data_IF_230904491912
#
_entry.id   IF_230904491912
#
_cell.length_a   1.000
_cell.length_b   1.000
_cell.length_c   1.000
_cell.angle_alpha   90.00
_cell.angle_beta   90.00
_cell.angle_gamma   90.00
#
_symmetry.space_group_name_H-M   'P 1'
#
loop_
_entity.id
_entity.type
_entity.pdbx_description
1 polymer ?
#
# COMPACT_ATOMS: atom_id res chain seq x y z
N UNK A 1 28.74 26.75 -16.24
CA UNK A 1 28.20 27.34 -15.17
C UNK A 1 28.09 27.41 -13.84
N UNK A 2 28.42 27.82 -12.81
CA UNK A 2 28.44 27.38 -11.87
C UNK A 2 27.77 28.43 -11.18
N UNK A 3 27.14 27.42 -9.84
CA UNK A 3 26.00 28.30 -8.75
C UNK A 3 24.52 28.89 -9.04
N UNK A 4 24.07 28.19 -8.76
CA UNK A 4 22.66 28.91 -8.22
C UNK A 4 21.96 27.16 -6.98
N UNK A 5 22.02 27.24 -5.96
CA UNK A 5 20.55 27.39 -5.12
C UNK A 5 21.82 27.22 -3.90
N UNK A 6 21.70 28.20 -2.60
CA UNK A 6 22.31 28.54 -1.53
C UNK A 6 20.79 28.62 -0.62
N UNK A 7 20.30 27.51 -0.35
CA UNK A 7 19.52 27.56 1.18
C UNK A 7 19.62 28.81 1.75
N UNK A 8 18.60 29.19 2.14
CA UNK A 8 17.79 29.77 2.82
C UNK A 8 16.48 29.98 3.53
N UNK A 9 16.06 28.50 3.50
CA UNK A 9 14.80 28.03 3.89
C UNK A 9 14.74 27.34 5.46
N UNK A 10 15.76 26.74 5.84
CA UNK A 10 15.58 25.94 7.00
C UNK A 10 16.16 27.13 8.27
N UNK A 11 16.74 27.73 8.16
CA UNK A 11 17.52 29.03 9.27
C UNK A 11 16.04 29.64 9.74
N UNK A 12 14.50 29.91 8.69
CA UNK A 12 13.69 30.90 8.69
C UNK A 12 12.58 29.80 9.93
N UNK A 13 12.59 28.90 9.82
CA UNK A 13 11.38 27.71 10.74
C UNK A 13 12.23 27.71 11.73
N UNK A 14 13.22 27.16 12.07
CA UNK A 14 13.79 27.08 13.62
C UNK A 14 14.34 28.63 14.42
N UNK A 15 14.05 29.69 13.23
CA UNK A 15 13.84 31.00 13.91
C UNK A 15 12.96 31.69 14.58
N UNK A 16 11.89 30.96 13.50
CA UNK A 16 10.28 30.81 13.64
C UNK A 16 10.24 30.86 15.07
N UNK A 17 10.67 29.59 15.27
CA UNK A 17 10.12 28.51 16.45
C UNK A 17 10.82 29.21 17.75
N UNK A 18 12.04 29.75 17.62
CA UNK A 18 12.89 30.17 19.16
C UNK A 18 11.89 31.41 18.67
N UNK A 19 12.04 32.24 17.90
CA UNK A 19 11.03 33.60 18.61
C UNK A 19 9.35 33.41 19.01
N UNK A 20 8.60 32.28 18.93
CA UNK A 20 7.56 31.81 19.35
C UNK A 20 8.16 31.50 20.67
N UNK A 21 9.01 30.76 20.40
CA UNK A 21 9.11 30.08 22.25
C UNK A 21 9.62 31.01 23.09
N UNK A 22 10.38 31.98 22.77
CA UNK A 22 10.57 33.23 23.05
C UNK A 22 9.63 34.18 23.41
N UNK A 23 8.85 34.16 22.82
CA UNK A 23 7.80 35.33 22.90
C UNK A 23 6.38 34.86 23.82
N UNK A 24 6.31 33.27 24.13
CA UNK A 24 5.31 32.25 24.81
C UNK A 24 6.47 32.33 26.09
N UNK A 25 8.14 32.71 26.37
CA UNK A 25 8.13 32.32 27.86
C UNK A 25 7.93 34.07 28.24
N UNK A 26 8.16 35.29 27.37
CA UNK A 26 8.04 36.38 27.96
C UNK A 26 6.50 36.65 28.45
N UNK A 27 5.37 36.10 27.63
CA UNK A 27 4.04 35.83 27.81
C UNK A 27 3.77 35.25 29.38
N UNK A 28 4.29 34.82 29.75
CA UNK A 28 4.35 33.62 30.89
C UNK A 28 3.71 32.46 31.10
N UNK A 29 4.26 31.82 29.59
CA UNK A 29 3.11 30.33 28.93
C UNK A 29 4.11 29.46 29.58
N UNK A 30 4.23 28.70 30.46
CA UNK A 30 4.72 27.89 31.37
C UNK A 30 5.24 26.52 30.01
N UNK A 31 6.71 26.07 30.12
CA UNK A 31 7.22 24.98 28.73
C UNK A 31 6.03 23.40 28.64
N UNK A 32 5.12 23.79 30.27
CA UNK A 32 4.26 22.80 30.99
C UNK A 32 3.38 22.48 29.98
N UNK A 33 2.82 24.04 29.31
CA UNK A 33 1.57 23.91 28.64
C UNK A 33 1.60 23.57 27.29
N UNK A 34 2.98 23.55 26.65
CA UNK A 34 2.53 22.91 25.64
C UNK A 34 3.44 21.35 25.42
N UNK A 35 3.50 20.83 26.37
CA UNK A 35 3.64 19.38 25.72
C UNK A 35 2.65 18.42 26.45
N UNK A 36 1.40 18.63 26.33
CA UNK A 36 -0.08 18.47 26.50
C UNK A 36 -0.36 17.22 25.02
N UNK A 37 -0.71 16.24 25.08
CA UNK A 37 -0.88 15.66 24.17
C UNK A 37 -1.73 16.86 23.17
N UNK A 38 -0.85 17.10 21.90
CA UNK A 38 -1.40 18.06 20.86
C UNK A 38 -1.24 19.43 20.69
N UNK A 39 0.38 19.33 21.58
CA UNK A 39 0.60 20.79 21.28
C UNK A 39 1.40 21.45 20.23
N UNK A 40 1.68 22.81 19.79
CA UNK A 40 2.31 23.05 19.04
C UNK A 40 3.42 22.73 18.09
N UNK A 41 4.34 22.03 19.06
CA UNK A 41 6.27 21.65 18.95
C UNK A 41 5.72 20.31 18.20
N UNK A 42 4.28 19.09 19.27
CA UNK A 42 4.15 18.06 18.75
C UNK A 42 4.13 17.95 17.37
N UNK A 43 2.82 19.23 16.54
CA UNK A 43 2.33 19.45 15.26
C UNK A 43 3.62 19.94 14.22
N UNK A 44 4.26 21.05 15.01
CA UNK A 44 5.68 21.48 14.09
C UNK A 44 6.48 20.44 13.99
N UNK A 45 6.99 19.11 14.92
CA UNK A 45 7.54 18.19 14.64
C UNK A 45 7.04 17.00 13.97
N UNK A 46 5.50 17.13 13.86
CA UNK A 46 5.26 16.23 12.83
C UNK A 46 5.07 16.68 11.11
N UNK A 47 5.13 18.22 11.21
CA UNK A 47 4.73 18.88 9.98
C UNK A 47 6.12 18.80 9.06
N UNK A 48 7.39 18.43 9.99
CA UNK A 48 8.82 18.76 9.99
C UNK A 48 9.24 17.38 9.36
N UNK A 49 8.64 15.95 10.05
CA UNK A 49 8.93 14.77 9.61
C UNK A 49 8.19 14.55 8.26
N UNK A 50 7.11 14.99 8.16
CA UNK A 50 6.48 14.74 6.77
C UNK A 50 7.50 15.63 5.66
N UNK A 51 7.92 16.86 5.85
CA UNK A 51 8.28 18.01 5.05
C UNK A 51 9.64 17.17 4.74
N UNK A 52 10.29 16.79 5.57
CA UNK A 52 11.95 16.08 5.53
C UNK A 52 11.98 14.44 4.69
N UNK A 53 10.39 13.55 4.74
CA UNK A 53 9.74 12.49 4.03
C UNK A 53 9.71 12.70 2.64
N UNK A 54 8.91 13.62 2.26
CA UNK A 54 8.62 14.53 1.01
C UNK A 54 9.68 14.37 0.03
N UNK A 55 10.80 15.54 0.68
CA UNK A 55 12.06 15.74 0.43
C UNK A 55 12.89 14.72 -0.25
N UNK A 56 13.29 14.12 0.73
CA UNK A 56 13.74 12.68 0.80
C UNK A 56 13.07 11.92 -0.33
N UNK A 57 12.13 11.57 -0.51
CA UNK A 57 11.13 10.97 -2.04
C UNK A 57 11.64 11.68 -3.21
N UNK A 58 11.28 12.95 -2.88
CA UNK A 58 11.90 13.79 -4.24
C UNK A 58 13.19 13.39 -4.94
N UNK A 59 14.23 13.43 -3.91
CA UNK A 59 15.87 13.06 -4.18
C UNK A 59 15.79 11.75 -4.66
N UNK A 60 14.91 10.77 -4.27
CA UNK A 60 15.19 9.40 -4.43
C UNK A 60 14.78 9.15 -6.10
N UNK A 61 13.70 9.82 -6.04
CA UNK A 61 12.70 9.75 -7.53
C UNK A 61 13.29 10.78 -8.59
N UNK A 62 13.98 11.54 -8.23
CA UNK A 62 14.65 12.38 -9.36
C UNK A 62 16.15 10.89 -9.35
N UNK A 63 17.15 10.88 -8.68
CA UNK A 63 18.41 9.65 -8.96
C UNK A 63 17.82 8.40 -9.36
N UNK A 64 16.17 8.07 -9.58
CA UNK A 64 15.77 6.43 -10.08
C UNK A 64 15.58 7.26 -11.85
N UNK A 65 14.99 8.62 -12.01
CA UNK A 65 14.98 9.12 -13.25
C UNK A 65 15.81 9.56 -14.18
N UNK A 66 17.10 9.62 -13.24
CA UNK A 66 18.85 9.41 -13.80
C UNK A 66 18.67 8.54 -14.03
N UNK A 67 19.14 7.69 -13.37
CA UNK A 67 19.51 6.30 -13.94
C UNK A 67 18.48 5.59 -15.42
N UNK A 68 17.61 5.73 -15.19
CA UNK A 68 16.45 5.30 -16.22
C UNK A 68 16.63 5.93 -17.74
N UNK A 69 16.88 7.37 -17.71
CA UNK A 69 17.43 8.07 -18.48
C UNK A 69 18.64 7.64 -19.04
N UNK A 70 20.02 7.67 -18.56
CA UNK A 70 21.81 7.04 -18.87
C UNK A 70 20.98 5.58 -19.59
N UNK A 71 19.83 4.46 -19.07
CA UNK A 71 19.96 3.37 -19.59
C UNK A 71 19.16 3.57 -21.02
N UNK A 72 17.85 3.77 -21.10
CA UNK A 72 17.39 4.60 -22.43
C UNK A 72 18.33 5.14 -23.21
N UNK A 73 18.83 5.98 -23.35
CA UNK A 73 20.20 6.12 -24.03
C UNK A 73 21.33 5.92 -24.25
N UNK A 74 21.69 5.26 -23.96
CA UNK A 74 22.48 4.37 -24.00
C UNK A 74 24.14 5.44 -23.40
N UNK A 75 24.29 6.25 -22.45
CA UNK A 75 24.68 7.61 -22.41
C UNK A 75 25.81 7.26 -21.27
N UNK A 76 26.96 7.29 -21.50
CA UNK A 76 28.24 6.99 -20.59
C UNK A 76 28.19 8.06 -19.26
N UNK A 77 27.09 8.71 -18.71
CA UNK A 77 27.09 9.88 -18.10
C UNK A 77 27.12 8.65 -16.74
N UNK A 78 28.14 8.78 -15.70
CA UNK A 78 28.57 8.45 -14.44
C UNK A 78 27.20 8.84 -13.75
N UNK A 79 26.10 7.91 -13.60
CA UNK A 79 25.26 8.19 -12.40
C UNK A 79 25.54 7.89 -11.06
N UNK A 80 25.42 8.67 -9.99
CA UNK A 80 25.65 7.88 -8.80
C UNK A 80 24.89 6.70 -8.14
N UNK A 81 25.93 5.58 -7.71
CA UNK A 81 25.49 4.42 -6.89
C UNK A 81 24.82 4.88 -5.66
N UNK A 82 23.77 3.59 -5.50
CA UNK A 82 22.55 3.56 -4.17
C UNK A 82 23.53 3.56 -2.70
N UNK A 83 24.87 3.58 -2.55
CA UNK A 83 25.35 3.86 -1.18
C UNK A 83 25.72 4.98 -1.68
N UNK A 84 26.00 5.44 -2.63
CA UNK A 84 26.55 7.07 -2.78
C UNK A 84 25.43 7.74 -2.55
N UNK A 85 24.39 7.73 -3.16
CA UNK A 85 23.46 8.51 -2.66
C UNK A 85 22.97 8.32 -1.32
N UNK A 86 23.06 7.44 -0.58
CA UNK A 86 22.36 6.94 0.54
C UNK A 86 23.62 7.53 1.83
N UNK A 87 24.81 7.73 1.47
CA UNK A 87 26.03 8.29 2.20
C UNK A 87 25.56 10.12 2.13
N UNK A 88 24.87 10.51 0.63
CA UNK A 88 24.77 11.64 0.67
C UNK A 88 23.34 12.51 1.60
N UNK A 89 22.40 11.56 1.44
CA UNK A 89 21.44 12.06 2.73
C UNK A 89 21.57 11.70 3.92
N UNK A 90 22.34 10.69 4.67
CA UNK A 90 23.18 11.16 5.79
C UNK A 90 23.90 11.74 5.77
N UNK A 91 24.98 12.36 5.18
CA UNK A 91 25.74 13.50 5.78
C UNK A 91 24.70 14.66 5.39
N UNK A 92 23.90 14.81 4.56
CA UNK A 92 23.14 16.73 4.84
C UNK A 92 22.28 15.78 5.63
N UNK A 93 22.07 15.16 7.02
CA UNK A 93 21.13 14.78 7.72
C UNK A 93 19.59 14.96 7.62
N UNK A 94 19.36 14.53 6.24
CA UNK A 94 18.03 14.11 5.44
C UNK A 94 17.33 12.92 6.02
N UNK A 95 18.65 11.75 6.31
CA UNK A 95 18.28 10.61 6.48
C UNK A 95 18.96 10.18 8.03
N UNK A 96 18.46 9.22 8.85
CA UNK A 96 19.02 8.65 10.13
C UNK A 96 19.32 7.39 9.87
N UNK A 97 20.60 6.51 10.30
CA UNK A 97 20.83 5.25 9.89
C UNK A 97 19.72 3.89 10.52
N UNK A 98 18.60 4.20 11.35
CA UNK A 98 17.74 3.84 11.98
C UNK A 98 16.54 3.98 11.28
N UNK A 99 16.53 4.58 10.20
CA UNK A 99 15.47 5.06 9.38
C UNK A 99 15.93 4.02 8.13
N UNK A 100 16.79 3.92 7.55
CA UNK A 100 17.18 2.69 6.94
C UNK A 100 17.47 1.11 6.93
N UNK A 101 17.07 1.04 6.15
CA UNK A 101 16.56 -0.46 6.04
C UNK A 101 17.13 -1.07 4.62
N UNK A 102 18.41 -1.40 4.52
CA UNK A 102 19.22 -1.87 3.52
C UNK A 102 19.13 -3.10 2.94
N UNK A 103 18.46 -4.12 3.98
CA UNK A 103 17.99 -5.07 2.73
C UNK A 103 17.20 -5.01 2.09
N UNK A 104 15.63 -4.21 2.73
CA UNK A 104 14.64 -4.16 1.69
C UNK A 104 14.89 -2.99 1.14
N UNK A 105 15.89 -1.98 1.00
CA UNK A 105 15.85 -0.91 0.50
C UNK A 105 14.92 0.23 0.42
N UNK A 106 14.84 0.46 1.78
CA UNK A 106 13.78 1.25 1.87
C UNK A 106 14.25 2.43 2.98
N UNK A 107 13.61 3.68 2.92
CA UNK A 107 13.65 4.38 4.32
C UNK A 107 12.41 4.90 4.80
N UNK A 108 12.29 4.68 6.15
CA UNK A 108 11.19 5.24 7.18
C UNK A 108 11.10 6.40 7.93
N UNK A 109 10.63 7.36 7.50
CA UNK A 109 10.48 8.91 7.69
C UNK A 109 9.06 9.36 8.62
N UNK A 110 8.66 8.77 9.99
CA UNK A 110 7.50 8.91 10.29
C UNK A 110 6.79 7.67 9.54
N UNK A 111 6.03 8.21 9.51
CA UNK A 111 4.81 6.98 8.66
C UNK A 111 4.93 6.95 7.44
N UNK A 112 6.10 7.11 6.72
CA UNK A 112 6.42 6.84 4.78
C UNK A 112 7.70 6.02 4.85
N UNK A 113 7.45 5.34 4.08
CA UNK A 113 7.89 4.40 3.70
C UNK A 113 8.52 4.61 2.29
N UNK A 114 10.13 5.00 2.16
CA UNK A 114 10.17 5.51 0.51
C UNK A 114 11.26 4.07 0.19
N UNK A 115 10.72 3.56 -0.87
CA UNK A 115 11.96 2.75 -1.87
C UNK A 115 12.97 3.21 -2.30
N UNK A 116 14.04 2.73 -2.18
CA UNK A 116 15.13 3.05 -2.99
C UNK A 116 15.69 2.11 -3.71
N UNK A 117 15.06 0.94 -4.25
CA UNK A 117 15.20 0.17 -5.03
C UNK A 117 15.20 1.03 -6.29
N UNK A 118 16.30 0.39 -7.49
CA UNK A 118 15.86 1.04 -8.93
C UNK A 118 15.06 -0.38 -9.23
N UNK A 119 14.75 0.19 -10.64
CA UNK A 119 13.68 -0.91 -11.84
C UNK A 119 14.70 -1.98 -12.05
N UNK A 120 14.78 -3.22 -12.11
CA UNK A 120 15.33 -4.24 -12.52
C UNK A 120 15.41 -5.10 -14.12
N UNK A 121 15.90 -4.55 -14.80
CA UNK A 121 15.66 -5.04 -16.16
C UNK A 121 14.48 -6.57 -15.88
N UNK A 122 13.54 -6.73 -16.93
CA UNK A 122 12.49 -7.78 -16.75
C UNK A 122 13.11 -9.43 -16.90
N UNK A 123 13.40 -10.16 -16.10
CA UNK A 123 13.80 -11.66 -16.57
C UNK A 123 12.95 -12.70 -17.36
N UNK A 124 13.34 -13.48 -18.23
CA UNK A 124 12.77 -14.67 -18.49
C UNK A 124 11.77 -15.22 -17.25
N UNK A 125 10.96 -15.50 -17.08
CA UNK A 125 9.75 -16.47 -16.16
C UNK A 125 9.38 -17.83 -16.24
N UNK A 126 9.95 -18.30 -15.88
CA UNK A 126 9.58 -20.00 -16.34
C UNK A 126 8.83 -20.61 -14.76
N UNK A 127 7.92 -21.16 -15.19
CA UNK A 127 6.68 -21.92 -14.18
C UNK A 127 6.35 -22.93 -14.48
N UNK A 128 6.74 -23.88 -12.85
CA UNK A 128 5.87 -25.23 -13.32
C UNK A 128 5.30 -25.36 -12.34
N UNK A 129 4.45 -26.73 -12.82
CA UNK A 129 3.91 -27.29 -11.31
C UNK A 129 4.58 -28.41 -10.67
N UNK A 130 4.73 -28.61 -9.32
CA UNK A 130 4.90 -30.10 -9.00
C UNK A 130 4.05 -31.22 -8.80
N UNK A 131 4.53 -32.53 -8.47
CA UNK A 131 3.33 -33.04 -8.01
C UNK A 131 3.00 -32.71 -6.62
N UNK A 132 3.90 -32.53 -5.54
CA UNK A 132 3.28 -32.06 -4.75
C UNK A 132 2.48 -30.63 -4.90
N UNK A 133 1.48 -30.34 -5.42
CA UNK A 133 1.09 -28.74 -5.66
C UNK A 133 1.75 -27.97 -5.08
N UNK A 134 3.29 -27.43 -5.40
CA UNK A 134 3.96 -26.57 -5.34
C UNK A 134 3.84 -25.80 -6.91
N UNK A 135 3.71 -24.99 -7.10
CA UNK A 135 3.61 -24.16 -7.85
C UNK A 135 5.13 -22.70 -7.66
N UNK A 136 6.03 -23.47 -8.70
CA UNK A 136 7.39 -22.47 -8.89
C UNK A 136 7.95 -22.09 -9.92
N UNK A 137 8.29 -20.94 -9.74
CA UNK A 137 8.98 -19.53 -10.31
C UNK A 137 10.24 -19.38 -10.42
N UNK A 138 11.06 -19.39 -11.74
CA UNK A 138 12.38 -19.57 -12.05
C UNK A 138 12.52 -18.79 -12.89
N UNK A 139 14.11 -17.65 -13.02
CA UNK A 139 14.62 -16.73 -14.25
C UNK A 139 15.03 -17.73 -15.22
N UNK A 140 15.37 -18.66 -14.73
CA UNK A 140 16.00 -19.86 -15.53
C UNK A 140 15.02 -21.08 -15.69
N UNK A 141 15.00 -22.21 -17.13
CA UNK A 141 14.66 -23.11 -17.31
C UNK A 141 15.34 -23.96 -16.76
N UNK A 142 15.30 -23.79 -15.34
CA UNK A 142 16.05 -25.28 -14.62
C UNK A 142 15.21 -25.95 -13.21
N UNK A 143 14.49 -26.60 -13.62
CA UNK A 143 13.61 -27.52 -13.02
C UNK A 143 13.90 -29.01 -13.16
N UNK A 144 13.57 -29.61 -11.49
CA UNK A 144 14.06 -30.98 -11.65
C UNK A 144 12.56 -31.75 -11.99
N UNK A 145 12.42 -31.92 -13.32
CA UNK A 145 11.39 -32.51 -14.58
C UNK A 145 10.44 -33.90 -13.78
N UNK A 146 11.61 -34.45 -13.04
CA UNK A 146 11.03 -35.37 -12.33
C UNK A 146 9.82 -35.55 -11.35
N UNK A 147 9.60 -34.05 -10.46
CA UNK A 147 9.03 -33.57 -9.70
C UNK A 147 7.75 -33.03 -10.71
N UNK A 148 7.53 -32.91 -11.82
CA UNK A 148 6.41 -31.91 -12.56
C UNK A 148 5.34 -32.98 -12.58
N UNK A 149 4.27 -32.46 -12.10
CA UNK A 149 2.50 -32.82 -12.44
C UNK A 149 2.39 -33.15 -13.56
N UNK A 150 1.33 -34.15 -13.74
CA UNK A 150 0.74 -35.11 -14.88
C UNK A 150 0.17 -34.17 -15.80
N UNK A 151 0.89 -33.77 -16.90
CA UNK A 151 0.13 -33.43 -17.58
C UNK A 151 0.99 -31.84 -17.82
N UNK A 152 1.36 -31.39 -16.93
CA UNK A 152 2.07 -30.14 -17.08
C UNK A 152 3.81 -30.01 -18.12
N UNK A 153 3.20 -29.07 -18.37
CA UNK A 153 4.51 -28.31 -19.30
C UNK A 153 5.23 -27.16 -18.89
N UNK A 154 6.28 -26.81 -18.86
CA UNK A 154 7.22 -25.68 -17.95
C UNK A 154 7.06 -24.51 -18.92
N UNK A 155 6.37 -23.20 -18.74
CA UNK A 155 5.99 -22.31 -19.46
C UNK A 155 6.49 -20.93 -19.05
N UNK A 156 7.45 -19.92 -20.37
CA UNK A 156 7.83 -18.61 -20.07
C UNK A 156 6.94 -18.15 -20.27
N UNK A 157 6.92 -17.60 -19.38
CA UNK A 157 5.63 -16.15 -19.18
C UNK A 157 6.23 -14.64 -18.99
N UNK A 158 7.47 -14.44 -19.40
CA UNK A 158 7.86 -13.35 -19.58
C UNK A 158 7.16 -12.26 -20.76
N UNK A 159 6.73 -11.19 -20.53
CA UNK A 159 5.85 -9.95 -20.97
C UNK A 159 4.15 -10.78 -21.30
N UNK A 160 4.10 -11.69 -20.61
CA UNK A 160 2.71 -12.26 -20.92
C UNK A 160 1.79 -11.07 -20.42
N UNK A 161 0.82 -10.81 -20.61
CA UNK A 161 -0.49 -9.99 -20.15
C UNK A 161 -1.42 -10.85 -19.68
N UNK A 162 -1.83 -11.44 -18.77
CA UNK A 162 -3.16 -12.16 -18.67
C UNK A 162 -4.70 -11.71 -19.07
N UNK A 163 -5.48 -11.44 -19.38
CA UNK A 163 -6.10 -10.52 -19.93
C UNK A 163 -7.29 -10.98 -18.51
N UNK A 164 -7.53 -10.33 -17.94
CA UNK A 164 -8.79 -10.36 -16.99
C UNK A 164 -9.94 -9.90 -17.58
N UNK A 165 -11.36 -10.83 -17.89
CA UNK A 165 -12.28 -9.88 -17.85
C UNK A 165 -13.51 -10.08 -17.06
N UNK A 166 -13.48 -8.74 -17.09
CA UNK A 166 -14.66 -8.14 -15.52
C UNK A 166 -15.53 -9.13 -15.67
N UNK A 167 -15.98 -9.87 -14.78
CA UNK A 167 -17.31 -10.83 -14.74
C UNK A 167 -18.27 -10.24 -14.60
N UNK A 168 -18.85 -9.29 -14.04
CA UNK A 168 -19.50 -7.90 -14.22
C UNK A 168 -20.21 -7.59 -15.79
N UNK A 169 -19.34 -7.71 -16.72
CA UNK A 169 -19.44 -7.19 -17.56
C UNK A 169 -19.44 -7.29 -18.87
N UNK A 170 -18.85 -9.40 -18.97
CA UNK A 170 -18.85 -9.77 -20.11
C UNK A 170 -19.15 -11.30 -19.70
N UNK A 171 -20.51 -11.96 -20.62
CA UNK A 171 -20.79 -13.10 -19.49
C UNK A 171 -19.79 -14.52 -20.24
N UNK A 172 -18.74 -14.44 -20.96
CA UNK A 172 -17.96 -15.15 -21.66
C UNK A 172 -16.21 -15.40 -21.32
N UNK A 173 -16.36 -16.41 -20.27
CA UNK A 173 -15.00 -16.34 -19.86
C UNK A 173 -13.75 -17.12 -20.95
N UNK A 174 -12.76 -16.37 -21.37
CA UNK A 174 -11.44 -16.89 -22.26
C UNK A 174 -10.83 -17.67 -21.10
N UNK A 175 -10.98 -19.13 -21.11
CA UNK A 175 -9.37 -19.66 -20.27
C UNK A 175 -8.10 -19.16 -20.89
N UNK A 176 -8.26 -19.62 -22.23
CA UNK A 176 -7.03 -19.30 -22.93
C UNK A 176 -6.28 -18.41 -22.88
N UNK A 177 -6.73 -17.28 -21.79
CA UNK A 177 -5.91 -15.71 -21.80
C UNK A 177 -5.53 -16.08 -20.63
N UNK A 178 -5.68 -17.05 -19.39
CA UNK A 178 -5.09 -17.03 -18.03
C UNK A 178 -4.24 -18.11 -17.95
N UNK A 179 -3.29 -18.15 -16.91
CA UNK A 179 -2.23 -18.38 -16.70
C UNK A 179 -2.57 -19.83 -16.38
N UNK A 180 -1.85 -21.08 -16.76
CA UNK A 180 -2.54 -22.22 -16.95
C UNK A 180 -2.46 -22.80 -15.26
N UNK A 181 -2.14 -22.43 -14.45
CA UNK A 181 -2.44 -22.42 -12.73
C UNK A 181 -3.53 -21.89 -12.33
N UNK A 182 -4.21 -20.65 -13.34
CA UNK A 182 -5.73 -20.17 -12.78
C UNK A 182 -6.58 -21.15 -12.08
N UNK A 183 -7.03 -21.24 -11.43
CA UNK A 183 -8.02 -21.44 -10.43
C UNK A 183 -7.90 -22.77 -10.13
N UNK A 184 -6.46 -23.09 -10.11
CA UNK A 184 -6.05 -24.88 -9.60
C UNK A 184 -6.16 -24.90 -8.28
N UNK A 185 -6.90 -26.37 -8.16
CA UNK A 185 -7.35 -26.96 -6.82
C UNK A 185 -6.17 -27.33 -6.80
N UNK A 186 -5.27 -27.57 -7.04
CA UNK A 186 -3.77 -28.77 -6.87
C UNK A 186 -2.83 -27.63 -6.86
N UNK A 187 -3.09 -26.33 -6.65
CA UNK A 187 -1.82 -25.49 -6.37
C UNK A 187 -2.16 -25.37 -4.51
N UNK A 188 -1.11 -25.99 -3.60
CA UNK A 188 -1.00 -25.23 -2.35
C UNK A 188 0.07 -24.69 -1.72
N UNK A 189 0.79 -24.78 -2.39
CA UNK A 189 2.34 -24.10 -2.40
C UNK A 189 2.59 -23.14 -3.53
N UNK A 190 3.31 -22.03 -3.39
CA UNK A 190 4.47 -21.03 -4.47
C UNK A 190 5.81 -21.01 -3.88
N UNK A 191 6.44 -21.13 -4.68
CA UNK A 191 7.98 -21.02 -4.50
C UNK A 191 8.79 -20.22 -5.36
N UNK A 192 9.60 -19.08 -5.36
CA UNK A 192 10.40 -18.48 -6.13
C UNK A 192 11.48 -18.93 -5.54
N UNK A 193 12.05 -19.56 -7.01
CA UNK A 193 13.76 -20.26 -6.30
C UNK A 193 14.64 -19.31 -6.58
N UNK A 194 14.68 -18.74 -7.71
CA UNK A 194 15.91 -17.39 -7.94
C UNK A 194 15.07 -16.35 -8.44
N UNK A 195 15.28 -14.79 -8.36
CA UNK A 195 14.99 -13.90 -8.68
C UNK A 195 14.22 -13.42 -10.15
N UNK A 196 12.74 -13.13 -9.99
CA UNK A 196 11.90 -13.21 -11.44
C UNK A 196 11.79 -11.47 -11.10
N UNK A 197 11.18 -10.96 -12.44
CA UNK A 197 11.42 -9.82 -12.14
C UNK A 197 10.35 -9.45 -13.33
N UNK A 198 8.85 -9.42 -13.24
CA UNK A 198 7.64 -9.39 -13.66
C UNK A 198 7.48 -7.90 -14.68
N UNK A 199 6.81 -7.82 -15.74
CA UNK A 199 6.05 -6.26 -15.69
C UNK A 199 4.61 -6.33 -15.20
N UNK A 200 4.28 -7.35 -15.17
CA UNK A 200 2.90 -7.44 -14.91
C UNK A 200 2.58 -8.55 -14.10
N UNK A 201 1.67 -8.60 -12.76
CA UNK A 201 1.70 -9.67 -11.51
C UNK A 201 -0.01 -9.56 -11.43
N UNK A 202 -0.42 -8.83 -11.93
CA UNK A 202 -2.39 -8.91 -12.47
C UNK A 202 -2.75 -10.26 -11.92
N UNK A 203 -3.78 -10.58 -11.28
CA UNK A 203 -3.91 -11.83 -10.91
C UNK A 203 -3.01 -13.39 -11.25
N UNK A 204 -2.05 -12.98 -10.85
CA UNK A 204 -1.58 -13.96 -10.42
C UNK A 204 -1.27 -15.24 -10.13
N UNK A 205 -2.39 -15.13 -8.97
CA UNK A 205 -2.38 -16.63 -8.19
C UNK A 205 -3.65 -15.98 -7.86
N UNK A 206 -5.14 -15.61 -8.47
CA UNK A 206 -5.93 -16.19 -8.26
C UNK A 206 -6.70 -17.27 -8.05
N UNK A 207 -7.67 -17.39 -7.75
CA UNK A 207 -8.51 -18.29 -7.58
C UNK A 207 -7.76 -19.62 -7.06
N UNK A 208 -6.88 -19.25 -6.60
CA UNK A 208 -5.89 -20.45 -5.67
C UNK A 208 -6.56 -20.85 -4.37
N UNK A 209 -7.78 -21.44 -4.60
CA UNK A 209 -8.05 -21.92 -3.41
C UNK A 209 -7.39 -22.44 -2.32
N UNK A 210 -6.85 -23.66 -2.79
CA UNK A 210 -5.90 -24.36 -1.33
C UNK A 210 -4.48 -23.93 -1.19
N UNK A 211 -4.43 -22.71 -2.17
CA UNK A 211 -2.76 -21.72 -1.27
C UNK A 211 -2.99 -21.69 -0.21
N UNK A 212 -1.71 -22.35 0.48
CA UNK A 212 -1.34 -21.84 1.93
C UNK A 212 -0.76 -21.30 2.45
N UNK A 213 0.84 -21.35 1.44
CA UNK A 213 2.04 -21.29 1.53
C UNK A 213 2.43 -20.50 1.00
N UNK A 214 3.13 -19.25 0.79
CA UNK A 214 4.37 -18.84 -0.54
C UNK A 214 5.51 -18.06 0.22
N UNK A 215 6.49 -19.47 -0.81
CA UNK A 215 8.35 -19.11 -0.09
C UNK A 215 9.06 -17.95 -0.82
N UNK A 216 9.84 -17.78 -0.41
CA UNK A 216 10.43 -16.63 -0.72
C UNK A 216 10.30 -15.58 -1.73
N UNK A 217 9.30 -15.09 -1.37
CA UNK A 217 8.55 -13.82 -1.84
C UNK A 217 9.43 -13.16 -2.25
N UNK A 218 10.57 -12.90 -1.39
CA UNK A 218 11.73 -11.50 -1.86
C UNK A 218 12.44 -12.04 -2.59
N UNK A 219 12.40 -12.92 -3.64
CA UNK A 219 12.81 -13.59 -4.96
C UNK A 219 12.02 -12.60 -5.99
N UNK A 220 10.50 -11.68 -5.76
CA UNK A 220 9.46 -11.65 -6.46
C UNK A 220 10.18 -10.22 -6.53
N UNK A 221 10.80 -9.95 -7.47
CA UNK A 221 11.13 -8.34 -7.44
C UNK A 221 9.68 -7.59 -8.41
N UNK A 222 9.18 -6.28 -7.87
CA UNK A 222 7.92 -6.02 -8.14
C UNK A 222 8.28 -4.39 -8.75
N UNK A 223 9.45 -3.86 -8.65
CA UNK A 223 9.86 -2.71 -9.41
C UNK A 223 8.95 -1.74 -10.29
N UNK A 224 9.21 -3.10 -11.28
CA UNK A 224 8.60 -2.59 -12.66
C UNK A 224 7.44 -2.58 -12.41
N UNK A 225 6.53 -3.15 -11.68
CA UNK A 225 4.96 -3.56 -11.78
C UNK A 225 3.89 -2.28 -11.06
N UNK A 226 3.36 -1.99 -11.84
CA UNK A 226 2.14 -0.47 -11.75
C UNK A 226 0.60 -1.31 -11.60
N UNK A 227 0.53 -2.88 -11.81
CA UNK A 227 -0.66 -3.29 -11.36
C UNK A 227 -0.84 -4.66 -10.49
N UNK A 228 -1.65 -4.58 -9.31
CA UNK A 228 -1.19 -5.92 -8.66
C UNK A 228 -2.73 -6.34 -7.97
N UNK A 229 -4.12 -5.66 -8.96
CA UNK A 229 -5.06 -6.33 -8.59
C UNK A 229 -5.42 -7.49 -8.79
N UNK A 230 -6.20 -8.31 -8.13
CA UNK A 230 -6.46 -9.55 -7.83
C UNK A 230 -5.53 -10.20 -7.55
N UNK A 231 -4.41 -10.15 -7.49
CA UNK A 231 -2.93 -11.03 -7.23
C UNK A 231 -3.32 -12.18 -6.50
N UNK A 232 -4.09 -11.78 -5.30
CA UNK A 232 -4.50 -12.85 -4.53
C UNK A 232 -5.82 -13.30 -4.16
N UNK A 233 -6.96 -12.71 -5.21
CA UNK A 233 -8.28 -12.88 -5.46
C UNK A 233 -8.86 -14.00 -4.68
N UNK A 234 -9.51 -14.45 -4.06
CA UNK A 234 -10.24 -15.99 -3.81
C UNK A 234 -9.26 -17.04 -3.01
N UNK A 235 -8.12 -16.82 -3.23
CA UNK A 235 -6.58 -17.77 -1.87
C UNK A 235 -7.95 -17.93 -0.75
N UNK A 236 -8.92 -18.85 -0.78
CA UNK A 236 -9.30 -18.64 0.02
C UNK A 236 -8.81 -19.67 1.45
N UNK A 237 -7.82 -20.33 1.26
CA UNK A 237 -6.67 -21.39 2.52
C UNK A 237 -5.76 -20.32 2.84
N UNK A 238 -5.58 -19.06 1.99
CA UNK A 238 -4.26 -18.33 2.58
C UNK A 238 -4.78 -17.68 4.32
N UNK A 239 -3.71 -18.40 5.12
CA UNK A 239 -4.30 -17.91 6.58
C UNK A 239 -3.10 -16.58 6.87
N UNK A 240 -2.30 -16.69 6.12
CA UNK A 240 -1.38 -15.51 6.21
C UNK A 240 -0.44 -15.11 5.54
N UNK A 241 0.09 -13.87 4.56
CA UNK A 241 0.75 -13.34 4.01
C UNK A 241 2.19 -12.52 4.82
N UNK A 242 3.09 -12.09 3.94
CA UNK A 242 4.25 -11.05 4.47
C UNK A 242 4.38 -10.56 3.06
N UNK A 243 4.56 -9.09 3.03
CA UNK A 243 4.66 -8.56 1.69
C UNK A 243 5.67 -7.53 1.88
N UNK A 244 6.52 -7.30 2.93
CA UNK A 244 7.51 -6.54 3.31
C UNK A 244 8.21 -6.12 2.50
N UNK A 245 8.64 -7.37 1.69
CA UNK A 245 9.76 -7.11 0.57
C UNK A 245 9.32 -6.86 -0.84
N UNK A 246 8.15 -6.53 -1.00
CA UNK A 246 7.72 -6.13 -2.36
C UNK A 246 7.81 -3.85 -2.55
N UNK A 247 8.75 -4.46 -3.69
CA UNK A 247 8.42 -2.66 -3.87
C UNK A 247 7.32 -2.44 -4.65
N UNK A 248 6.32 -1.53 -4.09
CA UNK A 248 5.08 -1.13 -4.66
C UNK A 248 5.17 0.50 -5.13
N UNK A 249 5.82 0.94 -5.32
CA UNK A 249 6.43 2.61 -5.25
C UNK A 249 5.87 2.95 -6.36
N UNK A 250 5.53 2.09 -7.52
CA UNK A 250 5.43 2.22 -8.86
C UNK A 250 3.72 1.47 -9.09
N UNK A 251 3.24 0.95 -8.20
CA UNK A 251 1.89 0.63 -8.09
C UNK A 251 0.60 1.57 -8.04
N UNK A 252 0.01 1.24 -9.38
CA UNK A 252 -1.33 2.49 -9.25
C UNK A 252 -2.33 1.47 -8.87
N UNK A 253 -2.49 0.39 -9.10
CA UNK A 253 -3.96 -0.33 -8.75
C UNK A 253 -3.60 -1.62 -7.92
N UNK A 254 -4.45 -1.39 -6.92
CA UNK A 254 -4.24 -2.70 -5.62
C UNK A 254 -6.08 -3.03 -5.79
N UNK A 255 -6.48 -3.11 -6.69
CA UNK A 255 -7.96 -3.62 -6.08
C UNK A 255 -8.06 -5.03 -6.61
N UNK A 256 -9.13 -5.37 -6.05
CA UNK A 256 -9.31 -6.34 -5.32
C UNK A 256 -8.50 -7.66 -4.88
N UNK A 257 -6.62 -7.06 -4.43
CA UNK A 257 -5.63 -7.91 -4.13
C UNK A 257 -6.22 -9.03 -3.11
N UNK A 258 -6.75 -9.12 -2.50
CA UNK A 258 -7.21 -10.13 -1.20
C UNK A 258 -8.67 -10.14 -1.19
N UNK A 259 -9.00 -10.06 -2.10
CA UNK A 259 -11.02 -10.13 -2.42
C UNK A 259 -10.86 -11.86 -1.94
N UNK A 260 -12.26 -12.19 -1.18
CA UNK A 260 -12.12 -13.33 -1.18
C UNK A 260 -10.90 -14.33 -0.12
N UNK A 261 -9.99 -13.60 0.46
CA UNK A 261 -9.22 -14.19 1.40
C UNK A 261 -10.18 -14.43 2.21
N UNK A 262 -11.14 -15.68 2.50
CA UNK A 262 -11.86 -15.95 3.69
C UNK A 262 -11.08 -16.20 4.59
N UNK A 263 -10.07 -17.04 4.52
CA UNK A 263 -9.38 -17.93 5.92
C UNK A 263 -7.60 -16.89 6.33
N UNK A 264 -7.85 -15.26 5.48
CA UNK A 264 -6.92 -14.87 6.28
C UNK A 264 -6.83 -14.07 7.47
N UNK A 265 -5.70 -14.08 8.07
CA UNK A 265 -6.05 -13.61 9.57
C UNK A 265 -4.89 -12.65 9.66
N UNK A 266 -3.08 -12.88 9.61
CA UNK A 266 -2.31 -11.97 9.53
C UNK A 266 -1.97 -12.07 8.01
N UNK A 267 -1.78 -10.32 8.26
CA UNK A 267 -1.21 -9.36 6.91
C UNK A 267 -0.52 -8.80 7.26
N UNK A 268 0.83 -9.36 6.74
CA UNK A 268 1.60 -7.74 6.84
C UNK A 268 2.08 -7.06 5.46
N UNK A 269 1.58 -5.96 5.82
CA UNK A 269 1.80 -5.10 4.59
C UNK A 269 1.93 -3.42 5.00
N UNK A 270 3.07 -3.52 6.18
CA UNK A 270 3.45 -2.11 6.86
C UNK A 270 4.58 -1.83 5.76
N UNK A 271 5.35 -2.69 4.80
CA UNK A 271 6.03 -2.08 3.84
C UNK A 271 5.55 -1.36 2.79
N UNK A 272 4.59 -1.38 2.22
CA UNK A 272 3.34 -0.80 0.92
C UNK A 272 3.56 0.83 0.91
N UNK A 273 4.41 1.04 -0.43
CA UNK A 273 3.90 1.83 -0.66
C UNK A 273 2.86 2.41 -1.50
N UNK A 274 1.96 3.15 -0.80
CA UNK A 274 0.24 3.59 -1.29
C UNK A 274 0.56 4.76 -2.45
N UNK A 275 1.59 5.85 -1.88
CA UNK A 275 1.34 6.64 -2.37
C UNK A 275 1.57 7.12 -4.00
N UNK A 276 1.12 6.27 -5.07
CA UNK A 276 1.00 6.49 -6.50
C UNK A 276 -0.66 5.92 -6.59
N UNK A 277 -1.02 5.28 -5.59
CA UNK A 277 -2.86 3.82 -5.56
C UNK A 277 -3.46 5.10 -5.99
N UNK A 278 -4.37 4.86 -7.19
CA UNK A 278 -5.79 5.38 -7.43
C UNK A 278 -6.59 4.46 -6.76
N UNK A 279 -6.52 3.09 -7.13
CA UNK A 279 -7.64 2.52 -7.07
C UNK A 279 -7.77 1.42 -6.09
N UNK A 280 -8.37 1.33 -4.82
CA UNK A 280 -8.46 0.03 -3.84
C UNK A 280 -10.03 -0.89 -3.80
N UNK A 281 -10.66 -0.11 -4.39
CA UNK A 281 -11.99 -1.05 -4.40
C UNK A 281 -11.97 -2.46 -4.98
N UNK A 282 -12.52 -2.82 -3.42
CA UNK A 282 -12.92 -4.19 -2.50
C UNK A 282 -11.32 -5.03 -2.25
N UNK A 283 -10.44 -4.47 -2.03
CA UNK A 283 -9.41 -4.66 -1.64
C UNK A 283 -9.30 -5.83 -0.62
N UNK A 284 -10.04 -5.73 0.59
CA UNK A 284 -10.68 -6.92 1.10
C UNK A 284 -11.83 -7.21 1.63
N UNK A 285 -12.38 -7.14 0.90
CA UNK A 285 -13.95 -7.91 0.12
C UNK A 285 -13.99 -8.92 0.89
N UNK A 286 -14.37 -9.37 1.77
CA UNK A 286 -14.75 -10.57 2.53
C UNK A 286 -13.79 -11.53 2.75
N UNK A 287 -12.53 -10.67 3.43
CA UNK A 287 -11.78 -11.23 4.51
C UNK A 287 -12.45 -11.16 5.74
N UNK A 288 -12.95 -12.54 5.76
CA UNK A 288 -13.90 -12.50 7.20
C UNK A 288 -13.55 -13.28 8.08
N UNK A 289 -11.97 -13.57 8.56
CA UNK A 289 -11.30 -13.77 9.43
C UNK A 289 -10.19 -12.85 10.13
N UNK A 290 -10.31 -11.56 9.61
CA UNK A 290 -9.38 -10.70 9.40
C UNK A 290 -10.00 -9.61 10.80
N UNK A 291 -9.17 -9.42 11.83
CA UNK A 291 -9.37 -9.20 13.49
C UNK A 291 -8.76 -7.99 13.42
N UNK A 292 -7.60 -7.78 13.36
CA UNK A 292 -6.74 -6.01 13.21
C UNK A 292 -6.13 -5.81 11.99
N UNK A 293 -6.50 -4.67 11.53
CA UNK A 293 -5.94 -3.90 10.67
C UNK A 293 -5.65 -2.47 10.82
N UNK A 294 -3.88 -2.38 10.93
CA UNK A 294 -3.54 -0.85 10.89
C UNK A 294 -3.24 -0.30 9.04
N UNK A 295 -3.42 0.67 9.10
CA UNK A 295 -3.51 0.76 7.92
C UNK A 295 -2.90 2.76 7.33
N UNK A 296 -2.56 2.74 8.94
CA UNK A 296 -2.40 4.32 9.48
C UNK A 296 -1.10 4.54 8.59
N UNK A 297 -0.14 3.88 8.02
CA UNK A 297 0.95 4.26 7.44
C UNK A 297 0.95 4.70 6.02
N UNK A 298 -0.79 4.47 5.09
CA UNK A 298 -0.50 4.29 3.88
C UNK A 298 -1.40 5.60 3.24
N UNK A 299 -0.30 5.93 2.24
CA UNK A 299 -0.47 7.24 1.81
C UNK A 299 -2.16 7.39 0.39
N UNK A 300 -3.25 8.07 1.26
CA UNK A 300 -3.85 7.38 0.16
C UNK A 300 -4.71 9.06 -0.18
N UNK A 301 -3.61 9.82 -0.35
CA UNK A 301 -4.11 11.05 -1.07
C UNK A 301 -4.50 11.35 -2.67
N UNK A 302 -3.67 9.93 -3.64
CA UNK A 302 -3.77 9.97 -4.78
C UNK A 302 -5.35 8.87 -5.45
N UNK A 303 -5.97 8.64 -4.08
CA UNK A 303 -6.74 7.16 -4.22
C UNK A 303 -8.36 7.91 -4.69
N UNK A 304 -8.74 7.47 -5.65
CA UNK A 304 -10.17 8.00 -6.33
C UNK A 304 -11.50 7.18 -5.86
N UNK A 305 -10.86 5.64 -5.24
CA UNK A 305 -12.63 4.77 -5.22
C UNK A 305 -11.92 3.40 -4.25
N UNK A 306 -12.63 3.59 -3.07
CA UNK A 306 -12.61 3.16 -1.84
C UNK A 306 -13.78 2.02 -1.85
N UNK A 307 -14.68 1.73 -2.57
CA UNK A 307 -15.57 1.57 -2.68
C UNK A 307 -16.07 -0.36 -2.50
N UNK A 308 -16.70 -0.76 -1.53
CA UNK A 308 -16.69 -2.43 -1.53
C UNK A 308 -15.05 -2.30 -0.62
N UNK A 309 -13.86 -1.65 -0.11
CA UNK A 309 -13.08 -2.16 0.17
C UNK A 309 -12.68 -3.30 1.29
N UNK A 310 -13.76 -3.31 2.75
CA UNK A 310 -13.81 -3.94 3.27
C UNK A 310 -15.07 -5.16 3.96
N UNK A 311 -15.64 -4.70 2.47
CA UNK A 311 -17.40 -5.47 2.51
C UNK A 311 -17.56 -6.69 3.38
N UNK A 312 -18.33 -6.73 4.19
CA UNK A 312 -17.99 -8.62 4.41
C UNK A 312 -17.05 -8.96 5.66
N UNK A 313 -16.28 -7.84 5.59
CA UNK A 313 -15.01 -8.08 6.74
C UNK A 313 -15.86 -8.56 8.42
N UNK A 314 -16.66 -9.82 8.57
CA UNK A 314 -17.10 -10.00 9.41
C UNK A 314 -16.67 -10.04 10.94
N UNK A 315 -15.31 -10.74 10.88
CA UNK A 315 -14.35 -10.44 11.98
C UNK A 315 -13.66 -9.43 12.63
N UNK A 316 -13.64 -8.51 11.45
CA UNK A 316 -12.76 -6.99 11.90
C UNK A 316 -13.28 -6.16 12.83
N UNK A 317 -12.51 -6.29 14.36
CA UNK A 317 -12.59 -5.75 15.44
C UNK A 317 -11.80 -3.92 15.39
N UNK A 318 -10.63 -4.32 14.69
CA UNK A 318 -10.21 -3.02 14.96
C UNK A 318 -9.36 -2.71 13.64
N UNK A 319 -9.75 -1.64 13.40
CA UNK A 319 -9.50 -1.03 11.54
C UNK A 319 -9.01 1.05 11.93
N UNK A 320 -7.94 0.72 11.63
CA UNK A 320 -7.02 1.76 12.29
C UNK A 320 -6.53 2.64 10.71
N UNK A 321 -7.47 3.39 10.57
CA UNK A 321 -7.22 4.57 9.34
C UNK A 321 -6.96 6.08 9.62
N UNK A 322 -6.16 6.16 10.70
CA UNK A 322 -5.90 7.67 10.83
C UNK A 322 -4.56 8.22 9.84
N UNK A 323 -4.92 9.57 9.52
CA UNK A 323 -3.78 9.91 8.57
C UNK A 323 -4.38 9.93 6.93
N UNK A 324 -5.48 9.04 6.77
CA UNK A 324 -6.12 8.77 5.72
C UNK A 324 -6.71 10.49 5.29
N UNK A 325 -6.52 10.24 3.68
CA UNK A 325 -6.51 11.38 3.35
C UNK A 325 -7.75 10.93 2.14
N UNK A 326 -8.79 11.54 2.30
CA UNK A 326 -9.84 11.14 1.31
C UNK A 326 -10.54 12.11 0.89
N UNK A 327 -9.56 13.24 0.33
CA UNK A 327 -10.13 14.50 -0.63
C UNK A 327 -10.13 14.46 -2.24
N UNK A 328 -9.94 13.03 -2.36
CA UNK A 328 -10.24 12.48 -4.04
C UNK A 328 -10.75 11.65 -3.97
N UNK A 329 -11.53 11.00 -3.15
CA UNK A 329 -12.35 9.94 -3.09
C UNK A 329 -13.51 9.74 -3.53
N UNK A 330 -13.96 9.72 -4.95
CA UNK A 330 -15.74 9.85 -5.00
C UNK A 330 -16.34 8.53 -5.04
N UNK A 331 -16.10 7.48 -4.44
CA UNK A 331 -16.68 5.90 -4.21
C UNK A 331 -16.14 5.24 -3.04
N UNK A 332 -17.20 5.51 -2.16
CA UNK A 332 -17.50 4.38 -0.93
C UNK A 332 -18.53 3.74 -0.72
N UNK A 333 -18.86 3.37 -1.53
CA UNK A 333 -20.24 2.12 -1.66
C UNK A 333 -19.98 0.94 -0.61
N UNK A 334 -20.59 1.03 -0.36
CA UNK A 334 -20.39 -0.53 0.80
C UNK A 334 -19.51 -1.04 1.52
N UNK A 335 -18.60 0.50 1.56
CA UNK A 335 -17.68 0.13 1.89
C UNK A 335 -16.79 -0.60 3.28
N UNK A 336 -18.01 -0.65 4.52
CA UNK A 336 -18.16 -1.16 5.64
C UNK A 336 -19.27 -2.17 5.45
N UNK A 337 -19.86 -2.09 5.01
CA UNK A 337 -21.31 -3.12 4.43
C UNK A 337 -20.49 -4.42 5.23
N UNK A 338 -21.60 -4.81 6.43
CA UNK A 338 -21.20 -6.69 7.00
C UNK A 338 -20.27 -6.31 7.92
N UNK A 339 -19.44 -5.17 8.17
CA UNK A 339 -18.32 -5.23 9.41
C UNK A 339 -19.04 -5.24 10.50
N UNK A 340 -19.56 -6.49 11.01
CA UNK A 340 -20.42 -6.62 12.28
C UNK A 340 -19.76 -6.78 13.55
N UNK A 341 -18.45 -6.89 13.29
CA UNK A 341 -17.39 -7.28 14.72
C UNK A 341 -16.68 -5.83 15.31
N UNK A 342 -17.03 -4.81 14.31
CA UNK A 342 -16.57 -3.00 14.36
C UNK A 342 -17.48 -2.63 15.76
N UNK A 343 -16.44 -2.06 17.33
CA UNK A 343 -16.90 -1.46 18.22
C UNK A 343 -16.93 0.13 17.65
N UNK A 344 -16.45 0.66 17.14
CA UNK A 344 -15.35 1.39 17.08
C UNK A 344 -15.05 2.18 15.58
N UNK A 345 -15.42 3.13 15.08
CA UNK A 345 -15.00 3.10 13.73
C UNK A 345 -14.29 4.61 13.72
N UNK A 346 -13.28 5.22 13.63
CA UNK A 346 -12.68 6.75 13.48
C UNK A 346 -12.50 6.74 11.50
N UNK A 347 -13.72 7.76 11.40
CA UNK A 347 -13.59 8.45 10.04
C UNK A 347 -13.22 9.58 10.48
N UNK A 348 -12.96 10.34 11.67
CA UNK A 348 -12.80 11.63 11.56
C UNK A 348 -12.07 12.55 10.63
N UNK A 349 -10.37 11.96 10.19
CA UNK A 349 -10.08 12.53 8.70
C UNK A 349 -10.73 12.60 7.49
N UNK A 350 -11.75 11.91 7.50
CA UNK A 350 -12.50 11.55 5.94
C UNK A 350 -13.26 13.15 5.90
N UNK A 351 -12.64 13.24 4.26
CA UNK A 351 -13.19 14.40 3.34
C UNK A 351 -13.54 13.67 2.68
N UNK A 352 -15.79 14.01 2.98
CA UNK A 352 -16.12 13.21 2.03
C UNK A 352 -16.66 14.49 0.77
N UNK A 353 -16.40 15.57 0.65
CA UNK A 353 -16.95 16.60 0.39
C UNK A 353 -17.46 16.08 -1.24
N UNK A 354 -16.30 15.41 -1.79
CA UNK A 354 -16.79 15.30 -3.32
C UNK A 354 -17.47 13.01 -3.58
N UNK A 355 -17.71 12.75 -2.84
CA UNK A 355 -18.46 11.29 -2.64
C UNK A 355 -18.98 11.94 -3.36
N UNK A 356 -19.70 11.08 -4.26
CA UNK A 356 -20.68 10.61 -5.14
C UNK A 356 -21.64 9.88 -4.64
N UNK A 357 -21.09 8.44 -4.61
CA UNK A 357 -21.52 7.06 -4.44
C UNK A 357 -21.39 6.57 -3.16
N UNK A 358 -21.87 6.83 -1.66
CA UNK A 358 -22.08 6.08 -0.59
C UNK A 358 -23.26 5.65 -0.04
N UNK A 359 -23.89 4.63 -0.91
CA UNK A 359 -24.99 3.85 -0.84
C UNK A 359 -24.52 2.59 -0.04
N UNK A 360 -25.39 2.26 1.34
CA UNK A 360 -24.53 0.72 1.74
C UNK A 360 -23.48 1.61 2.80
N UNK A 361 -22.67 2.24 2.44
CA UNK A 361 -21.30 2.31 2.97
C UNK A 361 -21.15 2.08 4.56
N UNK A 362 -22.34 1.75 5.30
CA UNK A 362 -21.98 1.69 6.90
C UNK A 362 -23.51 0.98 7.09
N UNK A 363 -24.01 0.25 5.85
CA UNK A 363 -25.34 -1.35 6.60
C UNK A 363 -24.51 -2.22 7.39
N UNK A 364 -25.13 -2.82 8.26
CA UNK A 364 -24.57 -3.55 8.96
C UNK A 364 -23.92 -2.97 10.00
N UNK A 365 -22.75 -2.13 10.18
CA UNK A 365 -22.00 -2.17 10.86
C UNK A 365 -23.27 -1.30 12.42
N UNK A 366 -22.42 -1.56 13.39
CA UNK A 366 -22.96 -1.28 14.81
C UNK A 366 -22.00 -0.60 15.88
N UNK A 367 -20.72 -0.24 15.18
CA UNK A 367 -19.97 0.58 16.11
C UNK A 367 -20.10 2.12 16.12
N UNK A 368 -19.51 2.09 16.95
CA UNK A 368 -19.93 4.18 17.13
C UNK A 368 -18.76 4.18 16.12
N UNK A 369 -18.98 5.48 15.27
CA UNK A 369 -19.02 6.22 14.35
C UNK A 369 -18.15 7.46 14.35
N UNK A 370 -16.92 7.76 14.57
CA UNK A 370 -16.76 9.35 14.84
C UNK A 370 -16.01 9.81 13.20
N UNK A 371 -16.73 11.05 13.24
CA UNK A 371 -16.87 11.47 12.33
C UNK A 371 -15.73 13.22 12.63
N UNK A 372 -15.09 13.99 11.77
CA UNK A 372 -14.79 15.17 11.90
C UNK A 372 -15.74 15.93 11.00
N UNK A 373 -15.25 17.29 10.91
CA UNK A 373 -15.60 18.65 10.21
C UNK A 373 -16.16 18.70 8.72
N UNK A 374 -15.12 17.97 7.96
CA UNK A 374 -15.27 17.64 6.73
C UNK A 374 -16.24 16.71 5.85
N UNK A 375 -17.14 15.60 7.17
CA UNK A 375 -18.35 14.76 6.39
C UNK A 375 -19.45 15.45 6.10
N UNK A 376 -19.81 14.91 5.20
CA UNK A 376 -21.10 15.28 4.47
C UNK A 376 -22.24 14.69 5.41
N UNK A 377 -23.01 15.33 5.97
CA UNK A 377 -23.95 15.52 6.84
C UNK A 377 -25.09 14.45 6.57
N UNK A 378 -25.02 14.78 4.80
CA UNK A 378 -26.18 13.89 4.02
C UNK A 378 -26.12 12.17 4.48
N UNK A 379 -24.62 11.58 4.24
CA UNK A 379 -24.46 10.62 4.75
C UNK A 379 -24.91 9.97 5.47
N UNK A 380 -25.07 10.81 6.94
CA UNK A 380 -25.91 10.20 8.11
C UNK A 380 -26.93 10.46 7.86
N UNK A 381 -27.95 10.24 7.26
CA UNK A 381 -29.08 10.45 6.46
C UNK A 381 -29.96 8.94 5.91
N UNK A 382 -29.10 8.79 5.31
CA UNK A 382 -29.13 7.29 4.48
C UNK A 382 -29.33 6.02 5.38
N UNK A 383 -30.64 5.91 4.62
CA UNK A 383 -31.65 5.05 5.41
C UNK A 383 -31.13 3.46 5.89
N UNK A 384 -30.36 3.29 7.04
CA UNK A 384 -29.68 1.92 7.38
C UNK A 384 -30.66 1.82 8.41
N UNK A 385 -30.84 0.14 8.49
CA UNK A 385 -31.68 -0.49 9.12
C UNK A 385 -31.67 -0.46 10.89
N UNK A 386 -30.41 0.06 11.09
CA UNK A 386 -29.50 -0.21 12.44
C UNK A 386 -29.25 1.08 12.63
N UNK A 387 -29.09 1.02 14.39
CA UNK A 387 -29.11 2.29 14.55
C UNK A 387 -27.80 2.07 15.49
N UNK A 388 -27.35 3.28 14.39
CA UNK A 388 -25.58 4.06 14.58
C UNK A 388 -25.94 5.08 15.07
N UNK A 389 -25.06 5.19 16.75
CA UNK A 389 -24.10 6.23 16.94
C UNK A 389 -22.82 6.93 16.18
N UNK A 390 -23.43 8.69 15.62
CA UNK A 390 -22.53 9.05 14.74
C UNK A 390 -22.18 9.76 15.82
N UNK A 391 -20.50 9.97 15.96
CA UNK A 391 -20.11 11.05 17.24
C UNK A 391 -19.23 12.16 16.45
N UNK A 392 -19.59 13.33 16.62
CA UNK A 392 -18.80 14.19 16.24
C UNK A 392 -16.94 14.39 17.22
N UNK A 393 -16.02 14.39 16.04
CA UNK A 393 -15.14 14.45 17.08
C UNK A 393 -14.42 16.06 17.22
N UNK A 394 -15.07 17.18 18.15
CA UNK A 394 -14.63 18.21 17.98
C UNK A 394 -12.83 17.92 17.33
N UNK A 395 -13.24 19.43 16.20
CA UNK A 395 -11.88 19.99 15.51
C UNK A 395 -11.49 20.23 16.47
N UNK A 396 -10.06 19.59 17.50
CA UNK A 396 -8.95 20.25 17.59
C UNK A 396 -8.82 21.39 17.04
N UNK A 397 -9.73 22.49 17.42
CA UNK A 397 -9.70 24.27 17.19
C UNK A 397 -8.03 24.53 17.56
N UNK A 398 -7.40 24.66 16.33
CA UNK A 398 -6.12 25.61 16.08
C UNK A 398 -6.92 26.89 16.97
N UNK A 399 -6.50 27.03 18.03
CA UNK A 399 -6.26 28.37 18.88
C UNK A 399 -5.04 28.89 19.22
#
# INVERSE_FOLDING_TARGET
>A
MKNFVKTNKGITLIALVITIIVLLILAGVTIATLTVDNGILTKAQEASIQTRGAQVEEVINLWKSEIEMNENTNSNAIVKGQDELLQELLSDKQVYENEIDRENKTITIGNRVISYKTKSQPTDIYVALYNDGTLVFNSKNEFDTSKLAEGWTIENIKGKKYEWIDIDKEPWYDASKMPQWYGSSTVIKISFLDKVVPENIEYWFDSLTNLTTIENMNNLDTSNVTDMSGMFDGCSSLTSINLTGLDTSNVINMQDMFKDCTLLTNVDITGLNTSKVTRMYRMFMRCNNIQNLDLSNWDTSNVESMAMMFFDCTSLTNLNLSGWNTAKVYGMMQMFDGCTSLTDLDLSSFDTGIVENYSGMLSEVTANVYIGDKWNTNMTESRTSYSKTFIKKASTSQE
#
